data_IF_499319783757
#
_entry.id   IF_499319783757
#
_cell.length_a   1.000
_cell.length_b   1.000
_cell.length_c   1.000
_cell.angle_alpha   90.00
_cell.angle_beta   90.00
_cell.angle_gamma   90.00
#
_symmetry.space_group_name_H-M   'P 1'
#
loop_
_entity.id
_entity.type
_entity.pdbx_description
1 polymer ?
#
# COMPACT_ATOMS: atom_id res chain seq x y z
N UNK A 1 -13.58 15.98 28.17
CA UNK A 1 -12.65 16.53 29.02
C UNK A 1 -11.75 17.51 27.82
N UNK A 2 -10.99 18.81 27.79
CA UNK A 2 -10.78 19.56 26.94
C UNK A 2 -9.19 19.22 27.19
N UNK A 3 -8.00 19.30 26.66
CA UNK A 3 -6.93 19.77 27.04
C UNK A 3 -6.58 20.75 25.98
N UNK A 4 -5.58 21.73 26.44
CA UNK A 4 -4.88 23.30 25.71
C UNK A 4 -3.79 22.43 25.71
N UNK A 5 -2.85 22.86 24.68
CA UNK A 5 -1.65 22.52 24.26
C UNK A 5 -1.18 24.02 23.31
N UNK A 6 0.02 24.00 23.74
CA UNK A 6 0.05 25.10 22.90
C UNK A 6 1.68 25.31 22.63
N UNK A 7 2.35 25.13 21.05
CA UNK A 7 4.08 25.31 20.71
C UNK A 7 4.37 26.41 19.97
N UNK A 8 5.69 26.51 20.45
CA UNK A 8 6.19 27.46 19.34
C UNK A 8 7.60 26.62 18.45
N UNK A 9 6.98 27.47 17.37
CA UNK A 9 8.20 26.70 16.48
C UNK A 9 8.69 27.58 16.18
N UNK A 10 10.58 27.37 15.94
CA UNK A 10 11.78 28.37 15.60
C UNK A 10 12.15 27.88 14.46
N UNK A 11 11.33 28.77 13.49
CA UNK A 11 12.29 28.16 12.09
C UNK A 11 13.53 28.67 11.66
N UNK A 12 14.24 29.57 12.41
CA UNK A 12 15.44 30.42 12.56
C UNK A 12 16.62 29.68 12.66
N UNK A 13 16.19 28.43 13.45
CA UNK A 13 17.19 27.70 14.24
C UNK A 13 16.71 26.12 14.16
N UNK A 14 16.08 25.65 13.40
CA UNK A 14 15.85 24.50 12.94
C UNK A 14 14.74 24.84 11.83
N UNK A 15 15.63 23.41 10.82
CA UNK A 15 15.28 22.57 9.70
C UNK A 15 13.91 22.30 9.69
N UNK A 16 13.90 21.45 10.79
CA UNK A 16 12.98 20.85 11.10
C UNK A 16 11.68 21.54 11.23
N UNK A 17 11.65 22.62 11.93
CA UNK A 17 10.92 24.02 12.49
C UNK A 17 10.28 24.64 11.17
N UNK A 18 11.03 25.31 10.29
CA UNK A 18 10.90 25.57 8.68
C UNK A 18 10.44 24.79 8.21
N UNK A 19 10.25 23.51 7.56
CA UNK A 19 9.82 22.59 7.26
C UNK A 19 8.07 22.52 7.67
N UNK A 20 7.92 21.90 8.97
CA UNK A 20 7.16 22.12 9.57
C UNK A 20 6.17 23.42 9.34
N UNK A 21 7.15 24.61 9.56
CA UNK A 21 6.01 25.98 8.92
C UNK A 21 5.56 26.10 7.65
N UNK A 22 6.38 25.68 6.70
CA UNK A 22 5.93 25.63 5.46
C UNK A 22 4.64 24.38 4.72
N UNK A 23 4.87 23.33 5.47
CA UNK A 23 3.76 22.48 5.44
C UNK A 23 2.26 22.52 5.78
N UNK A 24 2.31 23.14 7.08
CA UNK A 24 1.42 23.80 7.93
C UNK A 24 0.86 24.95 6.76
N UNK A 25 1.72 26.01 6.14
CA UNK A 25 1.03 27.30 5.37
C UNK A 25 0.34 26.36 3.97
N UNK A 26 1.06 25.39 3.57
CA UNK A 26 0.47 25.12 2.33
C UNK A 26 -0.75 24.29 2.69
N UNK A 27 -0.86 23.42 3.67
CA UNK A 27 -1.83 22.99 4.21
C UNK A 27 -3.45 24.11 4.20
N UNK A 28 -2.86 24.75 5.01
CA UNK A 28 -3.98 25.80 5.44
C UNK A 28 -4.23 26.88 4.02
N UNK A 29 -3.36 27.00 3.02
CA UNK A 29 -3.45 27.57 1.86
C UNK A 29 -5.03 26.52 1.22
N UNK A 30 -4.48 25.50 0.79
CA UNK A 30 -5.48 24.40 0.48
C UNK A 30 -6.63 24.23 1.23
N UNK A 31 -6.80 24.82 2.09
CA UNK A 31 -8.45 24.41 3.07
C UNK A 31 -8.74 25.62 3.22
N UNK A 32 -8.52 26.76 2.66
CA UNK A 32 -9.00 28.23 2.21
C UNK A 32 -9.46 28.02 0.74
N UNK A 33 -9.21 27.72 0.05
CA UNK A 33 -9.21 27.37 -1.57
C UNK A 33 -10.79 26.54 -1.71
N UNK A 34 -10.64 26.21 -0.65
CA UNK A 34 -12.18 24.97 -1.01
C UNK A 34 -13.37 26.01 -0.57
N UNK A 35 -13.13 26.94 -0.19
CA UNK A 35 -14.53 27.82 -0.23
C UNK A 35 -15.64 27.30 0.47
N UNK A 36 -15.72 26.68 1.63
CA UNK A 36 -16.58 26.13 2.69
C UNK A 36 -17.18 26.87 3.65
N UNK A 37 -17.90 26.70 4.64
CA UNK A 37 -18.45 27.15 5.53
C UNK A 37 -17.12 27.41 7.00
N UNK A 38 -17.26 28.74 7.17
CA UNK A 38 -16.40 28.96 8.27
C UNK A 38 -16.11 27.77 10.08
N UNK A 39 -17.21 26.98 9.71
CA UNK A 39 -17.66 26.30 10.82
C UNK A 39 -16.89 25.08 10.42
N UNK A 40 -17.14 24.57 9.04
CA UNK A 40 -16.64 23.11 8.91
C UNK A 40 -14.92 23.53 8.66
N UNK A 41 -14.53 24.51 7.98
CA UNK A 41 -12.95 25.04 8.25
C UNK A 41 -12.59 24.83 9.67
N UNK A 42 -12.93 25.14 10.34
CA UNK A 42 -12.30 25.15 12.09
C UNK A 42 -12.82 23.79 12.68
N UNK A 43 -13.91 23.04 12.52
CA UNK A 43 -13.97 21.65 12.30
C UNK A 43 -12.09 21.02 12.22
N UNK A 44 -12.51 20.94 10.51
CA UNK A 44 -11.28 20.29 9.88
C UNK A 44 -9.79 20.55 10.56
N UNK A 45 -9.57 21.94 10.88
CA UNK A 45 -8.45 22.25 11.32
C UNK A 45 -7.95 22.22 12.49
N UNK A 46 -9.38 21.56 13.00
CA UNK A 46 -9.08 20.94 14.51
C UNK A 46 -8.69 19.33 14.13
N UNK A 47 -9.17 18.68 13.83
CA UNK A 47 -8.89 17.25 13.44
C UNK A 47 -7.63 16.98 12.69
N UNK A 48 -7.19 18.29 11.65
CA UNK A 48 -5.56 17.66 11.18
C UNK A 48 -4.62 18.03 12.39
N UNK A 49 -4.82 18.89 13.51
CA UNK A 49 -4.17 18.94 14.23
C UNK A 49 -4.07 18.43 15.54
N UNK A 50 -5.23 17.78 15.75
CA UNK A 50 -5.87 16.53 16.41
C UNK A 50 -4.97 15.34 16.25
N UNK A 51 -4.71 15.13 14.97
CA UNK A 51 -3.83 13.80 14.24
C UNK A 51 -2.73 14.16 14.47
N UNK A 52 -2.09 14.76 14.12
CA UNK A 52 -0.69 15.78 14.15
C UNK A 52 -0.16 15.31 15.59
N UNK A 53 -0.94 15.53 16.79
CA UNK A 53 -0.47 15.18 17.83
C UNK A 53 -0.23 14.22 18.11
N UNK A 54 -1.73 13.64 18.02
CA UNK A 54 -1.64 12.06 18.64
C UNK A 54 -1.00 11.07 17.89
N UNK A 55 -0.53 11.11 16.31
CA UNK A 55 0.23 10.31 15.83
C UNK A 55 1.55 10.47 16.61
N UNK A 56 2.20 11.91 16.70
CA UNK A 56 2.82 12.13 17.70
C UNK A 56 3.63 11.71 18.72
N UNK A 57 2.23 12.01 19.96
CA UNK A 57 2.59 10.92 21.35
C UNK A 57 2.41 9.99 20.88
N UNK A 58 2.12 8.90 19.88
CA UNK A 58 2.10 7.85 19.89
C UNK A 58 3.00 6.63 19.65
N UNK A 59 3.95 7.52 18.15
CA UNK A 59 5.60 7.47 18.11
C UNK A 59 6.37 7.60 19.44
N UNK A 60 6.05 8.73 19.77
CA UNK A 60 6.62 8.67 21.46
C UNK A 60 6.61 7.59 22.64
N UNK A 61 5.60 6.78 22.80
CA UNK A 61 4.94 5.76 23.21
C UNK A 61 5.65 4.71 23.03
N UNK A 62 6.27 4.17 21.54
CA UNK A 62 7.14 3.48 20.97
C UNK A 62 8.32 3.30 21.36
N UNK A 63 9.02 4.70 20.48
CA UNK A 63 10.11 5.10 21.45
C UNK A 63 10.76 6.66 21.42
N UNK A 64 10.85 6.95 22.62
CA UNK A 64 10.54 8.62 23.15
C UNK A 64 11.60 9.29 21.91
N UNK A 65 12.43 8.57 21.16
CA UNK A 65 13.48 9.88 20.10
C UNK A 65 12.80 9.76 18.77
N UNK A 66 12.20 8.62 18.75
CA UNK A 66 11.67 8.43 17.54
C UNK A 66 11.06 9.67 16.64
N UNK A 67 10.08 10.52 17.52
CA UNK A 67 9.36 11.92 16.62
C UNK A 67 10.45 12.48 16.16
N UNK A 68 11.53 13.02 16.89
CA UNK A 68 12.85 13.90 17.06
C UNK A 68 13.53 13.62 15.74
N UNK A 69 13.44 11.57 15.44
CA UNK A 69 14.46 11.67 14.31
C UNK A 69 13.71 11.55 13.29
N UNK A 70 12.29 11.01 13.25
CA UNK A 70 11.42 11.32 11.82
C UNK A 70 11.98 12.61 11.76
N UNK A 71 11.41 13.77 12.51
CA UNK A 71 11.56 15.34 11.80
C UNK A 71 12.63 15.98 11.59
N UNK A 72 13.82 15.37 11.96
CA UNK A 72 15.39 15.81 11.73
C UNK A 72 15.10 15.19 9.91
N UNK A 73 15.23 13.91 9.72
CA UNK A 73 15.72 12.97 8.92
C UNK A 73 14.63 13.01 7.62
N UNK A 74 13.45 13.24 7.69
CA UNK A 74 12.43 13.00 6.75
C UNK A 74 12.15 14.82 5.97
N UNK A 75 12.62 14.36 4.65
CA UNK A 75 12.59 16.00 3.89
C UNK A 75 11.35 15.55 2.99
N UNK A 76 10.53 15.24 2.89
CA UNK A 76 9.34 14.81 2.22
C UNK A 76 9.13 13.87 1.34
N UNK A 77 10.12 13.49 0.60
CA UNK A 77 10.62 12.51 -0.27
C UNK A 77 10.95 10.93 0.49
N UNK A 78 10.87 11.17 2.00
CA UNK A 78 11.13 9.73 2.45
C UNK A 78 10.44 8.82 1.97
N UNK A 79 11.07 7.86 1.52
CA UNK A 79 10.41 6.51 1.29
C UNK A 79 9.96 5.59 2.68
N UNK A 80 9.62 4.06 2.03
CA UNK A 80 9.32 3.80 3.45
C UNK A 80 10.38 2.72 3.74
N UNK A 81 11.68 2.44 3.00
CA UNK A 81 12.54 2.29 3.83
C UNK A 81 13.31 2.88 4.93
N UNK A 82 13.29 4.44 4.36
CA UNK A 82 14.13 5.11 5.49
C UNK A 82 13.21 5.00 6.91
N UNK A 83 12.05 4.92 7.10
CA UNK A 83 10.83 4.82 8.03
C UNK A 83 11.11 4.25 8.46
N UNK A 84 11.21 2.78 8.01
CA UNK A 84 11.78 1.18 8.93
C UNK A 84 13.17 1.21 9.04
N UNK A 85 14.04 2.09 8.84
CA UNK A 85 15.70 2.39 9.39
C UNK A 85 15.72 3.29 10.47
N UNK A 86 14.70 4.53 10.21
CA UNK A 86 14.84 5.38 11.30
C UNK A 86 14.18 4.79 12.61
N UNK A 87 12.93 3.77 12.71
CA UNK A 87 12.33 3.21 13.67
C UNK A 87 13.27 2.22 14.25
N UNK A 88 14.17 1.16 13.50
CA UNK A 88 15.39 0.54 13.93
C UNK A 88 15.99 1.11 14.76
N UNK A 89 16.63 2.27 13.91
CA UNK A 89 17.87 3.29 14.87
C UNK A 89 17.50 3.89 16.18
N UNK A 90 15.98 3.41 16.36
CA UNK A 90 14.85 4.45 17.65
C UNK A 90 15.01 2.94 18.85
N UNK A 91 15.00 1.46 18.02
CA UNK A 91 14.99 0.67 18.74
C UNK A 91 13.25 -0.03 18.72
N UNK A 92 12.35 0.38 17.35
CA UNK A 92 11.45 -0.07 17.00
C UNK A 92 11.91 -0.85 15.61
N UNK A 93 11.04 -1.65 15.64
CA UNK A 93 11.55 -3.12 14.74
C UNK A 93 10.21 -3.11 14.14
N UNK A 94 9.50 -2.03 13.31
CA UNK A 94 8.97 -2.65 12.33
C UNK A 94 9.65 -3.64 10.86
N UNK A 95 8.55 -4.61 10.99
CA UNK A 95 8.57 -5.24 10.55
C UNK A 95 7.55 -5.41 9.04
N UNK A 96 8.14 -4.77 7.93
CA UNK A 96 7.49 -5.21 6.58
C UNK A 96 7.20 -6.15 6.46
N UNK A 97 5.42 -6.61 7.17
CA UNK A 97 5.11 -7.84 5.99
C UNK A 97 5.48 -7.74 4.60
N UNK A 98 5.68 -9.36 3.86
CA UNK A 98 6.76 -9.21 2.95
C UNK A 98 5.10 -8.97 2.11
N UNK A 99 5.02 -7.69 1.36
CA UNK A 99 3.95 -7.32 0.62
C UNK A 99 4.16 -8.39 -0.65
N UNK A 100 3.48 -8.95 -1.62
CA UNK A 100 3.57 -9.67 -2.85
C UNK A 100 4.25 -9.38 -3.44
N UNK A 101 5.10 -10.42 -4.26
CA UNK A 101 6.10 -9.36 -4.87
C UNK A 101 5.40 -9.04 -6.37
N UNK A 102 6.44 -8.35 -7.59
CA UNK A 102 5.58 -8.15 -8.33
C UNK A 102 4.71 -9.10 -9.15
N UNK A 103 5.86 -9.97 -9.25
CA UNK A 103 5.81 -11.55 -10.01
C UNK A 103 4.53 -11.97 -9.51
N UNK A 104 4.29 -11.98 -7.93
CA UNK A 104 3.26 -13.02 -7.31
C UNK A 104 1.97 -12.56 -7.58
N UNK A 105 2.04 -10.72 -7.87
CA UNK A 105 1.16 -9.81 -7.90
C UNK A 105 0.66 -9.71 -9.48
N UNK A 106 1.47 -9.94 -10.70
CA UNK A 106 1.09 -9.99 -11.59
C UNK A 106 0.34 -11.91 -12.24
N UNK A 107 0.68 -12.72 -11.27
CA UNK A 107 0.38 -13.76 -11.13
C UNK A 107 -1.65 -13.59 -10.76
N UNK A 108 -1.33 -13.22 -9.63
CA UNK A 108 -2.28 -12.75 -8.71
C UNK A 108 -3.46 -12.28 -9.75
N UNK A 109 -2.94 -11.40 -10.50
CA UNK A 109 -4.05 -10.48 -11.36
C UNK A 109 -4.32 -11.38 -12.54
N UNK A 110 -2.98 -11.94 -13.11
CA UNK A 110 -3.46 -13.03 -14.58
C UNK A 110 -4.43 -14.17 -13.90
N UNK A 111 -4.69 -14.80 -12.98
CA UNK A 111 -5.33 -15.56 -12.24
C UNK A 111 -6.59 -15.36 -12.43
N UNK A 112 -6.91 -13.60 -11.79
CA UNK A 112 -8.26 -13.23 -11.75
C UNK A 112 -8.85 -13.02 -12.97
N UNK A 113 -7.99 -12.42 -13.94
CA UNK A 113 -8.26 -12.72 -15.33
C UNK A 113 -8.68 -13.59 -15.86
N UNK A 114 -8.18 -14.75 -15.18
CA UNK A 114 -8.36 -16.06 -16.33
C UNK A 114 -9.46 -16.62 -15.72
N UNK A 115 -9.88 -16.37 -14.43
CA UNK A 115 -10.60 -16.81 -13.75
C UNK A 115 -12.04 -17.09 -14.31
N UNK A 116 -13.08 -17.83 -15.02
CA UNK A 116 -14.41 -17.81 -15.43
C UNK A 116 -15.33 -16.96 -15.05
N UNK A 117 -15.49 -15.79 -15.12
CA UNK A 117 -16.32 -14.89 -15.50
C UNK A 117 -17.63 -16.18 -14.83
N UNK A 118 -17.84 -16.35 -13.75
CA UNK A 118 -19.09 -16.95 -13.03
C UNK A 118 -20.30 -16.40 -14.03
N UNK A 119 -20.92 -16.72 -15.07
CA UNK A 119 -21.83 -16.37 -15.96
C UNK A 119 -22.96 -17.03 -15.57
N UNK A 120 -24.08 -16.15 -14.64
CA UNK A 120 -25.01 -16.82 -13.76
C UNK A 120 -26.51 -16.18 -14.71
N UNK A 121 -26.29 -16.43 -16.16
CA UNK A 121 -26.81 -15.98 -17.41
C UNK A 121 -28.04 -17.38 -18.05
N UNK A 122 -27.18 -18.59 -17.68
CA UNK A 122 -28.08 -20.06 -17.91
C UNK A 122 -29.01 -20.47 -16.71
N UNK A 123 -28.34 -19.83 -15.60
CA UNK A 123 -29.45 -19.86 -14.63
C UNK A 123 -30.90 -18.87 -14.18
N UNK A 124 -30.41 -17.96 -14.75
CA UNK A 124 -31.14 -16.72 -14.93
C UNK A 124 -32.11 -17.01 -16.07
N UNK A 125 -31.63 -17.62 -17.39
CA UNK A 125 -32.62 -17.68 -18.22
C UNK A 125 -33.49 -19.03 -17.95
N UNK A 126 -32.79 -19.79 -17.54
CA UNK A 126 -33.65 -20.88 -16.74
C UNK A 126 -34.69 -20.77 -15.40
N UNK A 127 -34.50 -19.90 -14.94
CA UNK A 127 -35.42 -18.67 -14.28
C UNK A 127 -36.45 -17.81 -14.70
N UNK A 128 -36.00 -17.10 -15.42
CA UNK A 128 -36.84 -16.29 -16.50
C UNK A 128 -37.84 -17.38 -17.24
N UNK A 129 -37.52 -18.54 -18.12
CA UNK A 129 -38.31 -19.40 -18.88
C UNK A 129 -39.68 -20.09 -17.86
N UNK A 130 -39.09 -20.24 -16.25
CA UNK A 130 -39.57 -20.74 -15.21
C UNK A 130 -41.17 -19.78 -15.15
N UNK A 131 -40.77 -18.59 -14.83
CA UNK A 131 -41.62 -17.30 -14.73
C UNK A 131 -42.88 -16.99 -16.00
N UNK A 132 -42.28 -17.60 -17.11
CA UNK A 132 -43.52 -17.39 -18.33
C UNK A 132 -44.58 -18.85 -18.56
N UNK A 133 -43.73 -19.64 -18.17
CA UNK A 133 -44.85 -21.31 -18.49
C UNK A 133 -46.02 -21.67 -17.28
N UNK A 134 -46.97 -21.73 -17.97
CA UNK A 134 -48.04 -22.17 -16.87
C UNK A 134 -47.93 -23.50 -16.66
N UNK A 135 -48.11 -24.44 -15.91
CA UNK A 135 -48.30 -25.55 -16.03
C UNK A 135 -47.12 -26.71 -16.58
N UNK A 136 -46.36 -27.24 -16.52
CA UNK A 136 -45.41 -28.17 -16.46
C UNK A 136 -44.45 -28.57 -15.46
N UNK A 137 -44.05 -29.99 -15.54
CA UNK A 137 -43.23 -30.83 -14.08
C UNK A 137 -42.01 -30.32 -14.15
N UNK A 138 -41.09 -29.66 -13.47
CA UNK A 138 -39.82 -29.12 -13.10
C UNK A 138 -38.91 -30.32 -14.29
N UNK A 139 -38.36 -29.86 -15.25
CA UNK A 139 -37.22 -30.71 -15.39
C UNK A 139 -36.08 -29.98 -14.40
N UNK A 140 -35.76 -31.22 -13.40
CA UNK A 140 -35.05 -30.69 -12.29
C UNK A 140 -33.70 -31.30 -12.89
N UNK A 141 -32.93 -31.91 -13.86
CA UNK A 141 -31.93 -32.10 -14.76
C UNK A 141 -31.50 -31.03 -15.43
N UNK A 142 -31.99 -30.25 -15.93
CA UNK A 142 -31.48 -29.26 -16.52
C UNK A 142 -30.91 -28.06 -14.89
N UNK A 143 -31.50 -27.74 -14.00
CA UNK A 143 -31.42 -26.91 -13.11
C UNK A 143 -30.05 -27.73 -12.07
N UNK A 144 -30.11 -28.96 -12.38
CA UNK A 144 -29.21 -29.75 -11.84
C UNK A 144 -28.00 -30.03 -12.43
N UNK A 145 -28.10 -29.75 -13.58
CA UNK A 145 -27.15 -29.50 -14.53
C UNK A 145 -26.22 -28.32 -14.24
N UNK A 146 -26.82 -27.10 -14.54
CA UNK A 146 -26.01 -25.98 -13.96
C UNK A 146 -25.62 -25.31 -12.43
N UNK A 147 -26.27 -26.49 -11.39
CA UNK A 147 -25.79 -26.45 -10.22
C UNK A 147 -24.53 -27.01 -9.76
N UNK A 148 -24.22 -27.87 -10.71
CA UNK A 148 -23.25 -29.03 -10.76
C UNK A 148 -21.88 -27.96 -11.60
N UNK A 149 -22.18 -27.57 -12.69
CA UNK A 149 -21.30 -26.81 -13.46
C UNK A 149 -20.62 -25.25 -12.89
N UNK A 150 -21.95 -25.10 -11.75
CA UNK A 150 -21.37 -23.91 -10.77
C UNK A 150 -20.42 -24.46 -9.83
N UNK A 151 -20.95 -25.62 -9.19
CA UNK A 151 -20.36 -26.20 -7.99
C UNK A 151 -19.02 -26.70 -8.60
N UNK A 152 -18.54 -27.10 -9.76
CA UNK A 152 -17.52 -27.80 -10.69
C UNK A 152 -16.41 -26.37 -10.70
N UNK A 153 -17.29 -25.07 -11.00
CA UNK A 153 -16.22 -23.87 -11.23
C UNK A 153 -15.46 -23.45 -9.64
N UNK A 154 -16.84 -23.36 -8.73
CA UNK A 154 -16.31 -23.13 -7.65
C UNK A 154 -15.20 -24.14 -6.92
N UNK A 155 -15.55 -25.62 -7.49
CA UNK A 155 -14.58 -26.20 -6.58
C UNK A 155 -12.69 -26.23 -7.65
N UNK A 156 -13.03 -25.82 -8.94
CA UNK A 156 -11.79 -25.78 -9.33
C UNK A 156 -10.74 -24.28 -9.04
N UNK A 157 -11.63 -23.09 -8.77
CA UNK A 157 -11.32 -21.62 -8.23
C UNK A 157 -10.73 -22.11 -6.36
N UNK A 158 -11.35 -22.78 -5.67
CA UNK A 158 -10.73 -23.09 -4.33
C UNK A 158 -9.30 -23.74 -4.82
N UNK A 159 -9.93 -25.25 -5.69
CA UNK A 159 -8.35 -25.50 -5.62
C UNK A 159 -7.43 -24.88 -6.17
N UNK A 160 -7.14 -23.66 -7.27
CA UNK A 160 -6.25 -23.24 -7.27
C UNK A 160 -5.75 -21.95 -6.87
N UNK A 161 -6.51 -21.56 -5.50
CA UNK A 161 -6.20 -21.08 -4.61
C UNK A 161 -5.28 -22.08 -3.45
N UNK A 162 -5.86 -22.92 -3.21
CA UNK A 162 -4.94 -23.74 -2.13
C UNK A 162 -3.78 -24.30 -2.33
N UNK A 163 -3.90 -24.75 -3.98
CA UNK A 163 -2.68 -24.75 -4.53
C UNK A 163 -1.57 -23.74 -4.72
N UNK A 164 -2.16 -22.66 -4.78
CA UNK A 164 -0.95 -21.54 -4.57
C UNK A 164 -0.80 -21.08 -3.58
N UNK A 165 -1.32 -21.29 -2.43
CA UNK A 165 -0.80 -20.76 -0.90
C UNK A 165 -0.07 -22.20 -0.59
N UNK A 166 -0.32 -23.58 -0.80
CA UNK A 166 0.87 -24.21 -0.50
C UNK A 166 2.03 -23.74 -1.15
N UNK A 167 2.30 -23.28 -3.02
CA UNK A 167 3.15 -23.10 -3.28
C UNK A 167 4.23 -22.11 -2.66
N UNK A 168 3.25 -21.16 -2.09
CA UNK A 168 3.22 -19.67 -1.55
C UNK A 168 4.21 -20.21 0.10
N UNK A 169 3.98 -21.34 0.69
CA UNK A 169 3.77 -21.69 1.87
C UNK A 169 5.21 -22.79 1.49
N UNK A 170 5.79 -23.42 -0.12
CA UNK A 170 6.52 -24.11 -0.20
C UNK A 170 8.28 -22.75 -0.56
N UNK A 171 7.96 -21.49 -0.65
CA UNK A 171 8.98 -20.48 -1.15
C UNK A 171 9.04 -19.80 0.75
N UNK A 172 9.88 -19.94 1.19
CA UNK A 172 10.60 -19.73 2.30
C UNK A 172 11.20 -18.34 2.01
N UNK A 173 11.13 -17.49 2.90
CA UNK A 173 11.53 -16.31 2.38
C UNK A 173 13.14 -16.21 2.04
N UNK A 174 13.11 -15.82 0.61
CA UNK A 174 14.71 -15.80 -0.44
C UNK A 174 15.33 -14.63 0.84
N UNK A 175 16.06 -14.98 1.16
CA UNK A 175 17.13 -14.70 2.42
C UNK A 175 17.76 -13.80 1.35
N UNK A 176 17.40 -12.73 1.68
CA UNK A 176 18.56 -11.51 0.91
C UNK A 176 19.68 -11.70 0.14
N UNK A 177 20.16 -12.05 -1.01
CA UNK A 177 21.27 -12.22 -1.39
C UNK A 177 22.04 -11.27 -1.22
N UNK A 178 22.74 -11.86 0.04
CA UNK A 178 24.36 -10.91 -0.05
C UNK A 178 24.44 -10.08 -0.97
N UNK A 179 24.02 -8.91 -1.63
CA UNK A 179 24.32 -7.97 -2.92
C UNK A 179 26.20 -7.93 -2.40
N UNK A 180 26.71 -8.30 -3.38
CA UNK A 180 28.21 -8.22 -4.01
C UNK A 180 28.25 -6.79 -3.88
N UNK A 181 28.77 -5.93 -3.78
CA UNK A 181 29.11 -4.33 -4.53
C UNK A 181 28.77 -4.67 -5.46
N UNK A 182 27.97 -4.32 -6.42
CA UNK A 182 27.95 -3.68 -8.13
C UNK A 182 29.05 -2.39 -7.62
N UNK A 183 29.63 -2.30 -8.92
CA UNK A 183 30.74 -1.29 -8.58
C UNK A 183 30.13 -0.12 -9.84
N UNK A 184 29.80 1.13 -8.52
CA UNK A 184 28.77 1.81 -8.82
C UNK A 184 29.83 2.82 -10.36
N UNK A 185 28.53 3.55 -10.67
CA UNK A 185 28.67 4.55 -11.88
C UNK A 185 29.66 4.99 -12.27
N UNK A 186 30.31 5.30 -10.90
CA UNK A 186 31.90 6.03 -10.90
C UNK A 186 33.18 5.04 -11.33
N UNK A 187 32.97 3.88 -11.09
CA UNK A 187 34.01 3.38 -11.65
C UNK A 187 33.56 2.65 -13.27
N UNK A 188 32.42 2.70 -13.69
CA UNK A 188 32.16 2.61 -15.19
C UNK A 188 32.27 3.62 -16.05
N UNK A 189 32.49 5.23 -15.18
CA UNK A 189 32.82 6.27 -15.55
C UNK A 189 34.60 6.67 -15.92
N UNK A 190 35.13 6.00 -14.70
CA UNK A 190 36.51 6.00 -14.74
C UNK A 190 37.38 4.97 -15.74
N UNK A 191 36.70 3.79 -16.18
CA UNK A 191 37.05 3.07 -17.09
C UNK A 191 36.55 3.62 -18.63
N UNK A 192 35.89 4.28 -18.93
CA UNK A 192 35.09 5.31 -19.69
C UNK A 192 35.81 6.42 -19.77
N UNK A 193 36.66 7.08 -19.07
CA UNK A 193 37.97 8.32 -19.16
C UNK A 193 39.09 7.58 -19.46
N UNK A 194 39.64 6.10 -19.01
CA UNK A 194 41.00 5.85 -19.29
C UNK A 194 40.60 5.31 -21.00
N UNK A 195 39.82 4.69 -21.57
CA UNK A 195 39.70 4.31 -22.91
C UNK A 195 39.78 5.53 -23.77
N UNK A 196 39.34 6.77 -23.24
CA UNK A 196 39.45 7.99 -24.07
C UNK A 196 41.17 8.49 -23.96
N UNK A 197 41.43 8.40 -22.89
CA UNK A 197 42.91 8.93 -22.68
C UNK A 197 43.99 7.90 -23.29
N UNK A 198 43.25 6.53 -23.69
CA UNK A 198 44.34 5.60 -24.63
C UNK A 198 44.43 5.80 -26.01
N UNK A 199 43.73 7.03 -26.83
CA UNK A 199 43.90 7.35 -28.07
C UNK A 199 43.86 5.68 -29.08
N UNK A 200 42.49 5.21 -28.77
CA UNK A 200 42.03 3.97 -29.72
C UNK A 200 40.67 4.46 -29.48
N UNK A 201 40.62 5.30 -31.14
CA UNK A 201 39.75 5.56 -32.07
C UNK A 201 40.23 5.23 -33.10
#
# INVERSE_FOLDING_TARGET
MRVSCSFSLTPEGSEADARAVQLLKTWQQAEQERAESSEVQRQRRGDFHRQIYLSGLFLHQLAPRLPALLAQALDGDAGAEQLVALAAGAGVELRPEPGLSAAQWQKLSTLMATAPTLDPSPIVEALLRQQGSGAEAPDNDALLGGLAALQAGQARTLAALTALSEQMAGMAPVGVPEVAPEPGLEAQLEKARKVKQKGLW
#
